data_IF_983292999421
#
_entry.id   IF_983292999421
#
_cell.length_a   1.000
_cell.length_b   1.000
_cell.length_c   1.000
_cell.angle_alpha   90.00
_cell.angle_beta   90.00
_cell.angle_gamma   90.00
#
_symmetry.space_group_name_H-M   'P 1'
#
loop_
_entity.id
_entity.type
_entity.pdbx_description
1 polymer ?
#
# COMPACT_ATOMS: atom_id res chain seq x y z
N UNK A 1 5.84 -26.55 7.66
CA UNK A 1 5.52 -27.19 8.76
C UNK A 1 4.43 -25.84 9.40
N UNK A 2 3.94 -24.77 9.10
CA UNK A 2 2.52 -24.04 9.46
C UNK A 2 1.42 -24.64 9.00
N UNK A 3 1.62 -24.82 7.54
CA UNK A 3 0.53 -25.63 7.05
C UNK A 3 -0.18 -27.09 7.70
N UNK A 4 0.83 -27.98 8.08
CA UNK A 4 0.57 -28.95 9.10
C UNK A 4 -0.09 -28.46 10.59
N UNK A 5 0.14 -27.46 11.38
CA UNK A 5 0.03 -26.94 11.93
C UNK A 5 -1.47 -26.44 12.13
N UNK A 6 -1.54 -25.89 10.76
CA UNK A 6 -3.55 -25.46 10.98
C UNK A 6 -3.89 -26.46 10.59
N UNK A 7 -3.36 -27.53 10.43
CA UNK A 7 -4.41 -28.79 10.21
C UNK A 7 -4.31 -30.15 10.86
N UNK A 8 -3.50 -29.77 12.27
CA UNK A 8 -3.60 -30.36 13.33
C UNK A 8 -3.77 -29.98 14.83
N UNK A 9 -3.60 -30.90 15.53
CA UNK A 9 -4.15 -30.72 17.38
C UNK A 9 -2.79 -29.81 17.86
N UNK A 10 -1.86 -29.74 16.87
CA UNK A 10 -0.63 -29.43 17.94
C UNK A 10 -1.02 -28.38 18.93
N UNK A 11 -0.60 -28.36 20.72
CA UNK A 11 -0.72 -27.49 21.38
C UNK A 11 0.62 -26.42 21.83
N UNK A 12 1.72 -26.80 20.67
CA UNK A 12 2.88 -25.89 20.75
C UNK A 12 3.62 -26.71 21.69
N UNK A 13 3.47 -27.35 22.24
CA UNK A 13 4.53 -28.72 23.13
C UNK A 13 5.10 -29.41 22.21
N UNK A 14 6.34 -29.93 22.42
CA UNK A 14 7.12 -30.84 21.60
C UNK A 14 7.46 -30.59 20.04
N UNK A 15 7.41 -31.96 19.43
CA UNK A 15 7.38 -31.79 18.30
C UNK A 15 5.94 -32.02 17.31
N UNK A 16 5.90 -31.05 16.37
CA UNK A 16 5.08 -31.07 15.36
C UNK A 16 4.53 -31.64 14.56
N UNK A 17 5.85 -32.91 14.76
CA UNK A 17 5.51 -33.78 13.58
C UNK A 17 5.79 -35.31 14.75
N UNK A 18 5.36 -34.97 15.77
CA UNK A 18 5.61 -36.27 17.25
C UNK A 18 3.97 -37.02 16.65
N UNK A 19 4.58 -38.49 17.60
CA UNK A 19 3.39 -39.64 17.41
C UNK A 19 1.90 -38.64 18.13
N UNK A 20 2.09 -37.76 18.96
CA UNK A 20 1.33 -37.27 19.59
C UNK A 20 0.34 -36.02 19.71
N UNK A 21 0.68 -35.72 18.35
CA UNK A 21 -0.05 -34.86 17.47
C UNK A 21 -1.04 -35.40 16.10
N UNK A 22 -2.20 -35.42 16.40
CA UNK A 22 -3.03 -35.95 15.38
C UNK A 22 -3.57 -34.67 13.99
N UNK A 23 -3.96 -35.34 13.27
CA UNK A 23 -4.34 -34.91 11.95
C UNK A 23 -5.94 -34.47 12.26
N UNK A 24 -6.43 -33.08 12.44
CA UNK A 24 -7.34 -32.36 12.68
C UNK A 24 -8.41 -32.32 11.29
N UNK A 25 -7.28 -32.04 10.12
CA UNK A 25 -8.02 -31.91 8.99
C UNK A 25 -8.40 -30.42 8.44
N UNK A 26 -10.00 -29.97 8.33
CA UNK A 26 -10.57 -29.02 8.40
C UNK A 26 -10.85 -27.98 9.88
N UNK A 27 -11.25 -28.90 10.75
CA UNK A 27 -11.26 -28.81 12.11
C UNK A 27 -11.13 -27.40 12.60
N UNK A 28 -10.34 -26.66 12.58
CA UNK A 28 -9.46 -25.47 13.02
C UNK A 28 -10.01 -24.66 12.20
N UNK A 29 -10.15 -24.63 10.47
CA UNK A 29 -10.91 -23.98 9.51
C UNK A 29 -12.40 -23.58 10.02
N UNK A 30 -13.29 -24.89 10.09
CA UNK A 30 -14.64 -25.05 10.71
C UNK A 30 -14.90 -23.90 11.11
N UNK A 31 -13.89 -24.37 12.50
CA UNK A 31 -14.32 -23.34 14.30
C UNK A 31 -14.34 -21.98 14.10
N UNK A 32 -13.55 -21.53 13.02
CA UNK A 32 -13.13 -19.73 12.71
C UNK A 32 -14.30 -19.66 11.79
N UNK A 33 -14.67 -20.33 10.46
CA UNK A 33 -15.51 -19.75 9.69
C UNK A 33 -17.37 -20.45 9.55
N UNK A 34 -17.07 -21.61 10.76
CA UNK A 34 -18.85 -22.31 11.10
C UNK A 34 -19.32 -21.43 11.59
N UNK A 35 -19.32 -20.00 11.62
CA UNK A 35 -20.04 -19.11 12.33
C UNK A 35 -20.66 -19.27 14.25
N UNK A 36 -20.41 -20.51 14.55
CA UNK A 36 -21.02 -20.94 15.55
C UNK A 36 -19.80 -21.08 16.62
N UNK A 37 -19.91 -20.38 17.60
CA UNK A 37 -18.99 -20.08 18.72
C UNK A 37 -18.02 -19.16 18.94
N UNK A 38 -17.10 -19.26 19.83
CA UNK A 38 -16.33 -18.14 20.30
C UNK A 38 -15.36 -17.42 19.30
N UNK A 39 -14.75 -18.62 18.82
CA UNK A 39 -13.69 -18.21 17.62
C UNK A 39 -13.88 -17.70 16.65
N UNK A 40 -15.16 -18.28 15.64
CA UNK A 40 -16.04 -17.35 14.75
C UNK A 40 -16.53 -16.02 14.81
N UNK A 41 -17.05 -16.07 16.00
CA UNK A 41 -17.57 -14.42 16.66
C UNK A 41 -15.86 -13.14 16.68
N UNK A 42 -15.26 -13.98 17.59
CA UNK A 42 -13.47 -13.21 17.62
C UNK A 42 -13.17 -12.77 16.51
N UNK A 43 -13.20 -13.78 15.20
CA UNK A 43 -12.85 -13.50 14.12
C UNK A 43 -13.44 -12.78 13.04
N UNK A 44 -14.94 -12.63 13.23
CA UNK A 44 -15.77 -11.59 12.63
C UNK A 44 -15.55 -10.41 12.98
N UNK A 45 -15.44 -10.17 14.75
CA UNK A 45 -15.25 -9.07 15.29
C UNK A 45 -13.70 -8.41 14.89
N UNK A 46 -12.78 -9.33 14.83
CA UNK A 46 -11.39 -8.85 14.24
C UNK A 46 -11.69 -8.71 12.54
N UNK A 47 -12.03 -9.30 12.04
CA UNK A 47 -12.24 -9.02 10.29
C UNK A 47 -13.64 -7.21 10.25
N UNK A 48 -14.65 -7.13 10.89
CA UNK A 48 -15.32 -5.85 11.01
C UNK A 48 -13.91 -5.03 11.29
N UNK A 49 -13.48 -4.71 12.04
CA UNK A 49 -12.34 -3.89 12.72
C UNK A 49 -11.68 -3.93 11.76
N UNK A 50 -10.75 -4.77 11.26
CA UNK A 50 -9.66 -4.27 10.36
C UNK A 50 -10.75 -3.61 8.79
N UNK A 51 -11.55 -4.32 8.47
CA UNK A 51 -12.55 -3.94 7.63
C UNK A 51 -12.18 -2.18 7.66
N UNK A 52 -13.18 -1.61 8.62
CA UNK A 52 -13.27 -0.08 8.85
C UNK A 52 -12.11 0.64 9.09
N UNK A 53 -11.04 -0.45 9.62
CA UNK A 53 -9.70 0.70 9.66
C UNK A 53 -8.58 0.58 7.81
N UNK A 54 -8.89 -0.53 7.82
CA UNK A 54 -8.26 -0.70 5.69
C UNK A 54 -9.47 0.60 4.98
N UNK A 55 -10.78 1.07 4.99
CA UNK A 55 -11.30 1.65 4.43
C UNK A 55 -11.19 3.18 5.20
N UNK A 56 -10.65 3.06 5.75
CA UNK A 56 -10.31 4.19 6.41
C UNK A 56 -8.92 4.76 6.08
N UNK A 57 -8.16 3.86 6.37
CA UNK A 57 -6.64 4.52 6.46
C UNK A 57 -6.10 4.34 4.91
N UNK A 58 -6.33 3.13 3.87
CA UNK A 58 -5.93 3.28 2.72
C UNK A 58 -6.54 4.60 1.59
N UNK A 59 -7.53 5.27 2.15
CA UNK A 59 -7.89 6.41 1.07
C UNK A 59 -7.13 7.65 1.34
N UNK A 60 -7.25 7.43 3.47
CA UNK A 60 -6.78 9.08 3.38
C UNK A 60 -5.67 9.15 3.46
N UNK A 61 -4.93 7.49 3.78
CA UNK A 61 -2.88 7.90 4.04
C UNK A 61 -2.76 8.12 2.35
N UNK A 62 -3.62 7.98 1.75
CA UNK A 62 -2.74 8.06 -0.25
C UNK A 62 -3.21 9.58 -0.29
N UNK A 63 -4.29 9.88 -0.30
CA UNK A 63 -5.00 11.71 -0.13
C UNK A 63 -3.70 12.35 0.51
N UNK A 64 -3.48 12.08 1.84
CA UNK A 64 -2.81 12.78 2.50
C UNK A 64 -1.10 12.94 1.81
N UNK A 65 -0.81 11.42 1.95
CA UNK A 65 0.26 11.47 0.87
C UNK A 65 0.80 12.45 -0.39
N UNK A 66 0.03 12.07 -1.26
CA UNK A 66 -0.15 12.61 -2.13
C UNK A 66 -0.57 14.58 -2.18
N UNK A 67 -1.20 14.77 -1.31
CA UNK A 67 -1.57 16.17 -0.90
C UNK A 67 0.13 16.63 -0.63
N UNK A 68 0.48 15.85 0.22
CA UNK A 68 2.40 16.20 0.99
C UNK A 68 3.21 16.51 -0.08
N UNK A 69 2.92 15.04 -0.94
CA UNK A 69 4.51 15.33 -2.49
C UNK A 69 4.25 16.07 -3.03
N UNK A 70 2.83 16.76 -3.58
CA UNK A 70 2.55 17.73 -4.12
C UNK A 70 2.61 19.38 -4.13
N UNK A 71 2.52 19.27 -2.54
CA UNK A 71 3.29 20.40 -1.51
C UNK A 71 4.75 20.94 -1.84
N UNK A 72 5.32 19.29 -1.41
CA UNK A 72 6.92 19.74 -1.17
C UNK A 72 7.58 19.86 -3.01
N UNK A 73 6.80 18.99 -4.06
CA UNK A 73 7.24 19.09 -5.22
C UNK A 73 7.59 20.33 -5.66
N UNK A 74 6.35 21.73 -5.41
CA UNK A 74 6.29 22.63 -5.78
C UNK A 74 7.56 22.93 -5.57
N UNK A 75 8.28 24.19 -6.95
CA UNK A 75 9.20 24.98 -6.67
C UNK A 75 9.27 26.27 -5.65
N UNK A 76 8.81 26.48 -4.92
CA UNK A 76 8.26 27.16 -4.09
C UNK A 76 8.90 27.03 -2.56
N UNK A 77 9.01 25.89 -2.27
CA UNK A 77 9.54 25.84 -0.65
C UNK A 77 10.83 25.76 -0.28
N UNK A 78 11.20 27.45 0.25
CA UNK A 78 12.36 27.41 0.81
C UNK A 78 12.92 26.00 2.05
N UNK A 79 13.35 25.23 1.86
CA UNK A 79 13.30 24.15 3.22
C UNK A 79 12.74 22.30 2.37
N UNK A 80 12.51 22.51 1.18
CA UNK A 80 11.98 20.80 1.04
C UNK A 80 12.78 19.79 1.84
N UNK A 81 14.11 19.55 1.92
CA UNK A 81 14.80 18.84 2.67
C UNK A 81 14.01 18.58 4.10
N UNK A 82 13.73 19.55 4.87
CA UNK A 82 13.54 19.98 6.16
C UNK A 82 12.03 18.82 6.65
N UNK A 83 11.05 19.58 5.45
CA UNK A 83 10.10 19.02 5.28
C UNK A 83 9.51 17.35 5.16
N UNK A 84 10.68 17.17 3.52
CA UNK A 84 10.90 15.67 3.83
C UNK A 84 10.81 14.74 4.52
N UNK A 85 12.26 15.22 5.43
CA UNK A 85 12.90 14.53 6.89
C UNK A 85 11.30 14.63 7.90
N UNK A 86 10.98 15.45 8.14
CA UNK A 86 9.97 15.93 9.33
C UNK A 86 9.00 15.16 9.43
N UNK A 87 7.86 14.73 8.15
CA UNK A 87 7.33 13.72 7.79
C UNK A 87 7.54 12.31 7.74
N UNK A 88 8.63 11.90 7.14
CA UNK A 88 9.51 10.61 7.02
C UNK A 88 9.52 10.30 7.81
N UNK A 89 10.21 11.09 9.59
CA UNK A 89 10.59 11.01 10.95
C UNK A 89 9.42 9.67 11.34
N UNK A 90 8.12 9.53 11.19
CA UNK A 90 7.22 9.24 12.11
C UNK A 90 7.10 7.52 11.29
N UNK A 91 7.74 7.54 9.77
CA UNK A 91 7.80 6.58 9.12
C UNK A 91 9.13 5.49 9.75
N UNK A 92 10.11 5.89 9.70
CA UNK A 92 11.57 5.44 10.74
C UNK A 92 11.55 4.88 11.80
N UNK A 93 11.09 5.26 12.62
CA UNK A 93 10.85 5.03 14.20
C UNK A 93 10.04 3.94 14.61
N UNK A 94 10.50 3.07 15.68
CA UNK A 94 9.89 1.82 15.91
C UNK A 94 8.68 2.20 16.43
N UNK A 95 7.86 0.77 15.66
CA UNK A 95 6.07 0.50 15.68
C UNK A 95 5.89 0.84 17.26
N UNK A 96 6.61 0.15 17.71
CA UNK A 96 6.73 0.23 19.05
C UNK A 96 6.82 1.31 20.03
N UNK A 97 7.47 2.10 19.47
CA UNK A 97 7.99 3.68 20.39
C UNK A 97 6.90 4.32 19.83
N UNK A 98 6.94 4.39 18.98
CA UNK A 98 5.49 5.41 18.11
C UNK A 98 3.91 5.21 19.04
N UNK A 99 3.76 4.07 19.43
CA UNK A 99 2.38 3.75 19.75
C UNK A 99 2.84 3.70 21.02
N UNK A 100 3.60 3.84 22.13
CA UNK A 100 4.03 4.22 23.25
C UNK A 100 3.48 5.82 23.51
N UNK A 101 4.11 6.39 22.55
CA UNK A 101 4.20 7.85 22.68
C UNK A 101 2.65 8.39 22.43
N UNK A 102 2.13 7.72 21.49
CA UNK A 102 0.66 7.36 21.14
C UNK A 102 -0.22 7.98 22.16
N UNK A 103 0.03 6.32 22.79
CA UNK A 103 -0.97 5.87 23.77
C UNK A 103 -0.43 7.37 25.15
N UNK A 104 0.11 7.81 25.25
CA UNK A 104 0.59 8.92 26.63
C UNK A 104 -0.34 10.52 25.62
N UNK A 105 -0.10 10.39 24.40
CA UNK A 105 -0.85 11.92 23.39
C UNK A 105 -2.34 11.61 23.69
N UNK A 106 -2.90 10.78 23.11
CA UNK A 106 -4.42 9.83 23.39
C UNK A 106 -4.69 10.15 24.82
N UNK A 107 -3.76 9.76 26.17
CA UNK A 107 -4.55 9.57 27.37
C UNK A 107 -5.68 10.29 27.45
N UNK A 108 -6.38 10.28 28.27
CA UNK A 108 -7.49 11.33 29.07
C UNK A 108 -7.25 12.99 29.41
N UNK A 109 -5.74 12.91 30.21
CA UNK A 109 -5.33 14.19 30.31
C UNK A 109 -4.05 14.40 29.20
N UNK A 110 -3.96 14.11 27.96
CA UNK A 110 -2.90 13.89 27.34
C UNK A 110 -2.92 15.23 26.47
N UNK A 111 -2.14 15.56 25.21
CA UNK A 111 -2.09 16.72 24.39
C UNK A 111 -3.22 16.65 23.43
N UNK A 112 -3.89 15.93 23.17
CA UNK A 112 -5.21 15.39 22.14
C UNK A 112 -6.36 16.07 22.77
N UNK A 113 -6.26 15.70 24.23
CA UNK A 113 -7.76 16.58 24.34
C UNK A 113 -7.38 17.50 25.14
N UNK A 114 -6.25 17.92 25.64
CA UNK A 114 -5.97 19.81 25.59
C UNK A 114 -6.25 20.54 24.45
N UNK A 115 -5.64 20.32 22.99
CA UNK A 115 -5.93 20.77 22.19
C UNK A 115 -7.88 20.73 21.41
N UNK A 116 -8.35 19.72 22.19
CA UNK A 116 -10.02 19.53 21.93
C UNK A 116 -10.39 20.88 22.54
N UNK A 117 -9.72 20.83 24.08
CA UNK A 117 -10.49 21.65 24.96
C UNK A 117 -11.00 22.68 24.65
N UNK A 118 -9.41 23.52 23.81
CA UNK A 118 -9.16 24.09 23.24
C UNK A 118 -10.40 24.97 22.38
N UNK A 119 -10.82 24.38 21.86
CA UNK A 119 -12.18 24.11 20.47
C UNK A 119 -13.91 23.74 21.55
N UNK A 120 -13.73 23.83 23.02
CA UNK A 120 -14.69 23.68 23.43
C UNK A 120 -15.54 22.53 23.42
N UNK A 121 -14.02 21.47 22.93
CA UNK A 121 -14.73 19.94 22.85
C UNK A 121 -14.62 19.15 24.00
N UNK A 122 -15.27 18.37 24.66
CA UNK A 122 -15.09 17.17 25.86
C UNK A 122 -14.24 16.56 24.94
N UNK A 123 -13.15 15.84 25.05
CA UNK A 123 -12.45 14.76 24.46
C UNK A 123 -12.51 13.52 24.89
N UNK A 124 -12.95 12.92 24.23
CA UNK A 124 -13.53 10.86 24.39
C UNK A 124 -12.31 10.41 25.64
N UNK A 125 -12.79 9.57 26.31
CA UNK A 125 -11.51 7.81 26.29
C UNK A 125 -11.40 7.40 25.83
N UNK A 126 -10.10 7.90 24.91
CA UNK A 126 -10.08 7.53 23.55
C UNK A 126 -9.77 5.83 23.27
N UNK A 127 -9.03 5.37 24.64
CA UNK A 127 -8.69 3.78 24.67
C UNK A 127 -9.15 3.13 25.79
N UNK A 128 -10.70 3.47 26.46
CA UNK A 128 -11.32 3.28 27.17
C UNK A 128 -13.12 3.33 26.51
N UNK A 129 -13.41 4.20 25.47
CA UNK A 129 -14.46 3.82 24.93
C UNK A 129 -14.68 2.61 23.99
N UNK A 130 -15.49 1.74 24.19
CA UNK A 130 -16.08 0.82 23.27
C UNK A 130 -16.69 1.13 22.09
N UNK A 131 -17.61 2.52 21.92
CA UNK A 131 -18.60 2.88 21.38
C UNK A 131 -17.57 3.47 19.70
N UNK A 132 -18.66 2.56 18.82
CA UNK A 132 -18.56 2.81 17.39
C UNK A 132 -18.75 4.29 16.84
N UNK A 133 -17.79 5.48 16.12
CA UNK A 133 -17.97 6.60 16.21
C UNK A 133 -19.59 7.03 15.20
N UNK A 134 -20.14 6.20 14.28
CA UNK A 134 -21.18 6.19 13.77
C UNK A 134 -22.50 5.72 14.85
N UNK A 135 -22.60 4.67 16.24
CA UNK A 135 -23.13 5.06 16.71
C UNK A 135 -23.48 6.02 18.13
N UNK A 136 -21.77 7.06 18.09
CA UNK A 136 -22.20 7.35 18.97
C UNK A 136 -22.80 8.65 17.97
N UNK A 137 -23.06 9.30 16.51
CA UNK A 137 -23.60 10.02 15.94
C UNK A 137 -25.12 9.64 16.03
N UNK A 138 -25.52 8.18 15.73
CA UNK A 138 -26.62 8.12 15.87
C UNK A 138 -27.64 7.84 17.24
N UNK A 139 -26.67 8.14 18.33
CA UNK A 139 -27.21 8.33 19.84
C UNK A 139 -27.57 9.78 19.93
N UNK A 140 -27.04 10.63 18.97
CA UNK A 140 -27.31 12.05 18.94
C UNK A 140 -28.84 12.29 18.14
N UNK A 141 -28.59 11.26 17.23
CA UNK A 141 -30.15 11.04 16.53
C UNK A 141 -31.40 9.98 17.83
N UNK A 142 -31.25 9.78 18.61
CA UNK A 142 -32.18 9.13 19.72
C UNK A 142 -31.55 7.22 19.19
N UNK A 143 -31.24 7.24 18.22
CA UNK A 143 -30.75 5.68 17.64
C UNK A 143 -30.00 4.80 18.63
N UNK A 144 -30.47 4.72 19.94
CA UNK A 144 -29.56 3.69 20.73
C UNK A 144 -29.57 1.98 20.86
N UNK A 145 -30.70 1.82 19.93
CA UNK A 145 -30.61 0.24 20.18
C UNK A 145 -30.95 0.13 18.94
N UNK A 146 -30.61 -1.31 18.50
CA UNK A 146 -30.60 -1.97 17.44
C UNK A 146 -32.03 -2.15 16.69
N UNK A 147 -32.65 -1.39 15.34
CA UNK A 147 -33.90 -1.77 15.00
C UNK A 147 -34.52 -2.78 15.08
N UNK A 148 -35.32 -3.03 14.95
CA UNK A 148 -35.89 -5.17 15.29
C UNK A 148 -35.53 -5.94 14.11
N UNK A 149 -34.78 -5.35 12.78
CA UNK A 149 -34.05 -6.21 12.08
C UNK A 149 -32.88 -6.56 11.53
N UNK A 150 -31.86 -5.89 12.83
CA UNK A 150 -30.89 -6.06 12.66
C UNK A 150 -29.89 -6.64 14.19
N UNK A 151 -30.75 -7.03 15.34
CA UNK A 151 -30.62 -7.46 16.25
C UNK A 151 -29.95 -9.46 15.81
N UNK A 152 -30.42 -9.59 14.66
CA UNK A 152 -29.92 -11.40 14.62
C UNK A 152 -28.54 -11.31 14.12
N UNK A 153 -28.00 -12.47 14.40
CA UNK A 153 -26.81 -12.82 14.14
C UNK A 153 -26.55 -12.88 12.41
N UNK A 154 -25.83 -11.99 12.00
CA UNK A 154 -25.72 -11.77 10.62
C UNK A 154 -24.28 -12.29 10.23
N UNK A 155 -23.26 -11.84 9.31
CA UNK A 155 -22.20 -11.96 8.47
C UNK A 155 -21.51 -12.51 9.53
N UNK A 156 -20.37 -13.71 9.49
CA UNK A 156 -19.79 -14.38 10.69
C UNK A 156 -19.96 -14.12 11.94
N UNK A 157 -21.14 -14.42 12.47
CA UNK A 157 -22.33 -14.12 13.83
C UNK A 157 -22.12 -12.84 14.50
N UNK A 158 -21.79 -11.73 13.88
CA UNK A 158 -21.66 -10.57 14.37
C UNK A 158 -23.12 -9.77 13.95
N UNK A 159 -23.96 -9.16 15.05
CA UNK A 159 -25.45 -8.72 14.64
C UNK A 159 -25.19 -7.32 13.00
N UNK A 160 -25.66 -7.26 12.33
CA UNK A 160 -26.30 -6.32 11.31
C UNK A 160 -25.65 -4.65 12.47
N UNK A 161 -26.55 -4.58 13.11
CA UNK A 161 -26.47 -3.00 14.05
C UNK A 161 -25.07 -3.10 14.51
N UNK A 162 -24.21 -4.00 15.04
CA UNK A 162 -22.96 -3.88 15.07
C UNK A 162 -21.88 -3.30 13.64
N UNK A 163 -21.98 -4.10 12.64
CA UNK A 163 -21.77 -3.64 11.51
C UNK A 163 -21.50 -2.31 11.18
N UNK A 164 -22.80 -1.78 11.47
CA UNK A 164 -23.01 -0.21 10.78
C UNK A 164 -22.49 0.92 12.44
N UNK A 165 -22.22 0.59 13.51
CA UNK A 165 -21.37 0.90 13.80
C UNK A 165 -20.12 1.94 14.12
N UNK A 166 -19.33 1.38 13.05
CA UNK A 166 -18.36 2.36 12.21
C UNK A 166 -17.29 1.64 13.14
N UNK A 167 -15.91 2.30 12.89
CA UNK A 167 -15.02 2.13 14.32
C UNK A 167 -14.81 2.73 15.62
N UNK A 168 -14.58 1.82 16.52
CA UNK A 168 -14.45 2.28 17.75
C UNK A 168 -13.67 3.63 18.27
N UNK A 169 -14.17 4.37 18.85
CA UNK A 169 -13.05 5.20 19.62
C UNK A 169 -12.05 5.00 19.72
N UNK A 170 -11.26 4.26 19.97
CA UNK A 170 -9.95 4.03 20.43
C UNK A 170 -9.38 3.17 18.85
N UNK A 171 -10.13 2.62 18.38
CA UNK A 171 -9.64 2.40 17.06
C UNK A 171 -9.02 3.42 15.98
N UNK A 172 -9.66 4.39 15.98
CA UNK A 172 -10.00 5.99 15.67
C UNK A 172 -8.58 6.41 15.73
N UNK A 173 -7.89 6.37 17.17
CA UNK A 173 -6.87 6.99 17.46
C UNK A 173 -5.70 5.78 16.58
N UNK A 174 -5.88 4.96 16.29
CA UNK A 174 -5.00 3.91 15.46
C UNK A 174 -5.14 4.07 14.10
N UNK A 175 -5.90 4.40 13.49
CA UNK A 175 -6.16 4.71 12.24
C UNK A 175 -5.54 6.26 12.08
N UNK A 176 -5.46 7.11 13.25
CA UNK A 176 -4.81 8.46 12.95
C UNK A 176 -3.42 8.12 13.42
N UNK A 177 -3.12 7.35 13.81
CA UNK A 177 -1.60 7.05 14.14
C UNK A 177 -1.17 6.05 12.48
N UNK A 178 -1.80 5.41 11.93
CA UNK A 178 -1.37 4.78 10.90
C UNK A 178 -1.42 5.47 9.61
N UNK A 179 -1.94 6.78 9.24
CA UNK A 179 -2.05 7.70 8.76
C UNK A 179 -1.15 8.37 8.70
N UNK A 180 -0.59 8.80 9.99
CA UNK A 180 0.44 9.73 10.32
C UNK A 180 2.02 9.16 10.14
N UNK A 181 2.20 7.45 10.82
CA UNK A 181 3.43 6.63 10.35
C UNK A 181 3.69 6.41 8.51
N UNK A 182 2.54 6.14 8.10
CA UNK A 182 2.84 5.83 6.94
C UNK A 182 2.50 6.82 5.64
N UNK A 183 1.92 8.04 5.90
CA UNK A 183 1.85 9.08 4.78
C UNK A 183 3.36 9.76 4.37
N UNK A 184 4.19 9.49 5.23
CA UNK A 184 5.79 9.88 4.96
C UNK A 184 6.73 8.99 3.78
N UNK A 185 6.28 7.79 3.93
CA UNK A 185 6.94 7.13 3.13
C UNK A 185 6.26 6.68 1.73
N UNK A 186 4.51 7.20 1.71
CA UNK A 186 4.06 6.90 0.03
C UNK A 186 4.02 8.50 -0.15
N UNK A 187 4.62 9.65 0.65
CA UNK A 187 4.72 10.96 -0.03
C UNK A 187 5.89 10.83 -0.55
N UNK A 188 7.22 10.03 -0.01
CA UNK A 188 7.99 9.95 -1.00
C UNK A 188 8.32 9.27 -2.31
N UNK A 189 7.73 8.27 -2.61
CA UNK A 189 7.33 7.35 -3.62
C UNK A 189 6.24 8.43 -4.40
N UNK A 190 5.50 9.17 -4.24
CA UNK A 190 4.46 9.97 -5.29
C UNK A 190 5.44 11.38 -5.75
N UNK A 191 6.72 11.66 -4.55
CA UNK A 191 7.50 12.76 -5.24
C UNK A 191 8.22 12.10 -6.15
N UNK A 192 9.34 10.81 -5.75
CA UNK A 192 10.09 10.20 -7.26
C UNK A 192 9.01 10.09 -8.41
N UNK A 193 7.77 9.73 -8.12
CA UNK A 193 7.00 9.39 -9.62
C UNK A 193 6.95 11.04 -9.80
N UNK A 194 6.46 12.05 -9.49
CA UNK A 194 5.98 13.47 -9.65
C UNK A 194 7.48 14.05 -10.30
N UNK A 195 8.74 13.44 -9.37
CA UNK A 195 9.99 14.30 -10.66
C UNK A 195 10.35 13.38 -11.91
N UNK A 196 9.62 11.96 -12.26
CA UNK A 196 10.01 11.82 -13.43
C UNK A 196 8.35 12.29 -14.57
N UNK A 197 7.83 13.32 -14.19
CA UNK A 197 7.20 14.09 -15.05
C UNK A 197 7.67 14.97 -15.81
N UNK A 198 8.27 15.34 -17.05
CA UNK A 198 8.58 16.23 -17.81
C UNK A 198 8.44 17.49 -17.94
N UNK A 199 9.00 18.23 -17.21
CA UNK A 199 8.60 19.55 -17.72
C UNK A 199 8.08 20.42 -18.92
N UNK A 200 8.34 19.97 -20.01
CA UNK A 200 7.65 19.99 -21.11
C UNK A 200 6.19 19.66 -21.30
N UNK A 201 5.32 18.35 -20.36
CA UNK A 201 4.17 17.81 -20.51
C UNK A 201 3.25 19.08 -20.04
N UNK A 202 3.99 19.79 -18.92
CA UNK A 202 3.76 20.42 -18.66
C UNK A 202 3.16 21.88 -18.85
N UNK A 203 3.98 22.20 -19.75
CA UNK A 203 4.10 23.30 -20.49
C UNK A 203 2.96 23.40 -21.74
N UNK A 204 3.08 22.15 -22.40
CA UNK A 204 2.24 21.90 -23.65
C UNK A 204 0.58 21.92 -23.19
N UNK A 205 0.45 21.64 -21.66
CA UNK A 205 -0.84 21.27 -21.28
C UNK A 205 -1.02 23.25 -20.86
N UNK A 206 -0.06 24.07 -20.47
CA UNK A 206 -0.25 25.26 -20.02
C UNK A 206 -0.34 26.10 -21.29
N UNK A 207 0.23 25.83 -22.59
CA UNK A 207 -0.24 26.16 -23.76
C UNK A 207 -1.71 26.04 -24.47
N UNK A 208 -1.90 24.98 -24.06
CA UNK A 208 -3.34 24.27 -24.39
C UNK A 208 -4.49 25.19 -23.56
N UNK A 209 -4.14 26.06 -22.58
CA UNK A 209 -5.08 26.66 -21.53
C UNK A 209 -5.27 26.31 -20.47
N UNK A 210 -4.60 25.14 -19.77
CA UNK A 210 -4.85 24.03 -19.07
C UNK A 210 -5.27 25.04 -17.43
N UNK A 211 -5.97 25.49 -16.70
CA UNK A 211 -5.87 25.69 -14.99
C UNK A 211 -5.14 24.43 -14.51
N UNK A 212 -4.43 25.40 -13.55
CA UNK A 212 -3.90 24.08 -12.50
C UNK A 212 -4.64 23.22 -12.15
N UNK A 213 -6.14 23.30 -11.56
CA UNK A 213 -6.60 22.21 -11.45
C UNK A 213 -6.55 21.01 -12.47
N UNK A 214 -6.95 21.31 -13.96
CA UNK A 214 -7.69 20.52 -14.53
C UNK A 214 -5.70 19.99 -15.14
N UNK A 215 -4.43 20.79 -15.30
CA UNK A 215 -3.63 19.75 -15.17
C UNK A 215 -3.36 18.97 -14.20
N UNK A 216 -3.63 18.96 -12.70
CA UNK A 216 -3.82 18.20 -11.89
C UNK A 216 -4.18 16.81 -12.12
N UNK A 217 -5.65 16.97 -12.28
CA UNK A 217 -6.90 16.02 -12.54
C UNK A 217 -6.55 15.26 -13.53
N UNK A 218 -6.21 15.92 -14.98
CA UNK A 218 -6.06 15.19 -16.62
C UNK A 218 -5.03 15.00 -16.81
N UNK A 219 -3.87 15.56 -16.28
CA UNK A 219 -2.40 15.24 -16.56
C UNK A 219 -1.96 14.67 -15.14
N UNK A 220 -1.43 15.27 -14.49
CA UNK A 220 -0.94 14.93 -13.32
C UNK A 220 -1.28 13.69 -12.83
N UNK A 221 -2.19 13.59 -12.25
CA UNK A 221 -3.37 12.41 -11.37
C UNK A 221 -3.39 10.84 -12.63
N UNK A 222 -3.25 10.68 -13.84
CA UNK A 222 -3.33 10.21 -14.74
C UNK A 222 -1.84 9.04 -14.97
N UNK A 223 -0.79 10.20 -15.08
CA UNK A 223 0.70 9.83 -14.94
C UNK A 223 1.10 9.14 -13.77
N UNK A 224 0.74 9.46 -12.66
CA UNK A 224 1.18 9.05 -11.23
C UNK A 224 0.24 8.10 -10.71
N UNK A 225 -0.99 7.19 -12.00
CA UNK A 225 -1.58 5.83 -11.68
C UNK A 225 -0.93 4.88 -11.21
N UNK A 226 0.37 4.50 -12.08
CA UNK A 226 1.68 3.49 -11.36
C UNK A 226 1.85 3.79 -10.10
N UNK A 227 2.26 4.67 -9.66
CA UNK A 227 2.52 4.78 -8.44
C UNK A 227 1.21 5.03 -7.07
N UNK A 228 -0.10 5.44 -7.92
CA UNK A 228 -1.15 5.06 -6.95
C UNK A 228 -1.52 3.86 -6.83
N UNK A 229 -1.29 3.26 -7.77
CA UNK A 229 -1.25 1.76 -8.01
C UNK A 229 -0.01 1.21 -6.49
N UNK A 230 0.67 1.29 -6.81
CA UNK A 230 1.95 0.66 -5.73
C UNK A 230 1.31 0.81 -4.34
N UNK A 231 1.05 2.13 -4.48
CA UNK A 231 0.78 2.99 -2.46
C UNK A 231 -0.23 2.33 -2.22
N UNK A 232 -1.60 2.34 -3.24
CA UNK A 232 -2.81 1.43 -2.33
C UNK A 232 -2.51 0.19 -2.43
N UNK A 233 -1.79 -0.63 -3.31
CA UNK A 233 -1.40 -1.97 -3.02
C UNK A 233 -0.70 -1.96 -1.74
N UNK A 234 0.59 -1.56 -1.64
CA UNK A 234 1.32 -1.80 -0.15
C UNK A 234 0.32 -0.99 1.02
N UNK A 235 -0.42 -0.32 0.99
CA UNK A 235 -1.54 0.11 1.78
C UNK A 235 -2.59 -0.91 2.41
N UNK A 236 -3.01 -1.80 1.34
CA UNK A 236 -3.77 -2.62 1.40
C UNK A 236 -3.13 -4.30 2.20
N UNK A 237 -1.63 -4.27 1.72
CA UNK A 237 -1.17 -5.34 2.30
C UNK A 237 -1.10 -4.77 3.89
N UNK A 238 -0.67 -3.79 3.64
CA UNK A 238 -0.29 -3.10 5.13
C UNK A 238 -1.12 -3.26 6.26
N UNK A 239 -2.44 -2.39 5.94
CA UNK A 239 -3.64 -2.30 6.94
C UNK A 239 -4.24 -3.64 7.23
N UNK A 240 -3.90 -4.64 6.52
CA UNK A 240 -4.44 -6.06 6.92
C UNK A 240 -3.53 -6.83 7.73
N UNK A 241 -2.46 -6.71 7.91
CA UNK A 241 -1.45 -7.14 8.89
C UNK A 241 -1.27 -6.07 9.89
N UNK A 242 -2.00 -4.78 10.37
CA UNK A 242 -1.53 -4.54 11.45
C UNK A 242 -1.53 -5.37 12.87
N UNK A 243 -0.43 -5.53 13.67
CA UNK A 243 -0.08 -6.19 14.61
C UNK A 243 0.17 -5.20 15.85
N UNK A 244 1.96 -4.88 15.39
CA UNK A 244 2.42 -4.35 16.36
C UNK A 244 1.80 -3.34 17.79
N UNK A 245 1.06 -2.18 16.53
CA UNK A 245 -0.25 -1.22 16.97
C UNK A 245 -0.76 -1.33 17.96
N UNK A 246 -1.30 -2.93 17.55
CA UNK A 246 -2.53 -3.77 18.76
C UNK A 246 -2.06 -4.04 20.00
N UNK A 247 -1.06 -5.05 19.50
CA UNK A 247 -0.49 -5.82 20.46
C UNK A 247 0.19 -4.53 21.60
N UNK A 248 0.94 -3.47 21.80
CA UNK A 248 1.55 -2.76 22.37
C UNK A 248 0.54 -1.74 22.99
N UNK A 249 -0.66 -1.49 22.18
CA UNK A 249 -1.47 -0.62 22.63
C UNK A 249 -1.98 -0.86 23.38
N UNK A 250 -3.73 -2.07 22.95
CA UNK A 250 -4.52 -2.20 23.34
C UNK A 250 -4.97 -3.89 23.78
N UNK A 251 -3.89 -4.51 23.30
CA UNK A 251 -4.50 -6.09 23.11
C UNK A 251 -5.93 -6.31 22.64
N UNK A 252 -5.93 -5.76 21.39
CA UNK A 252 -7.82 -5.70 21.04
C UNK A 252 -8.77 -5.32 22.13
N UNK A 253 -8.73 -4.41 23.37
CA UNK A 253 -9.51 -3.51 24.11
C UNK A 253 -9.54 -2.40 23.25
N UNK A 254 -10.84 -1.70 23.68
CA UNK A 254 -12.09 -2.14 25.26
C UNK A 254 -13.08 -2.97 24.50
N UNK A 255 -13.32 -3.86 24.77
CA UNK A 255 -14.25 -4.64 24.49
C UNK A 255 -14.17 -5.46 23.05
N UNK A 256 -13.16 -5.90 22.96
CA UNK A 256 -12.87 -6.42 21.47
C UNK A 256 -12.59 -5.75 19.92
N UNK A 257 -13.01 -4.03 20.88
CA UNK A 257 -13.28 -3.31 19.42
C UNK A 257 -11.95 -3.02 18.74
N UNK A 258 -10.89 -3.34 19.22
CA UNK A 258 -9.34 -2.89 18.28
C UNK A 258 -9.02 -4.33 17.68
N UNK A 259 -9.42 -5.20 18.20
CA UNK A 259 -9.08 -6.27 17.72
C UNK A 259 -8.67 -7.07 16.22
N UNK A 260 -7.60 -7.43 15.60
CA UNK A 260 -7.49 -7.48 14.46
C UNK A 260 -6.97 -8.90 13.91
N UNK A 261 -7.19 -9.59 12.68
CA UNK A 261 -7.01 -11.05 12.41
C UNK A 261 -5.50 -11.39 12.92
N UNK A 262 -4.36 -10.57 12.64
CA UNK A 262 -3.22 -10.93 13.07
C UNK A 262 -2.83 -10.81 14.85
N UNK A 263 -3.38 -10.07 15.02
CA UNK A 263 -3.56 -10.07 16.34
C UNK A 263 -3.95 -11.59 17.17
N UNK A 264 -5.30 -11.40 16.57
CA UNK A 264 -6.09 -12.52 16.86
C UNK A 264 -5.23 -13.93 16.81
N UNK A 265 -4.88 -14.10 15.95
CA UNK A 265 -3.55 -15.33 15.20
C UNK A 265 -2.99 -15.76 16.49
N UNK A 266 -1.91 -14.74 16.46
CA UNK A 266 -1.07 -14.19 17.93
C UNK A 266 -1.22 -14.91 18.78
N UNK A 267 -2.69 -14.08 19.81
CA UNK A 267 -3.43 -14.70 20.83
C UNK A 267 -3.87 -15.90 21.08
N UNK A 268 -4.24 -16.55 19.96
CA UNK A 268 -4.50 -18.09 19.69
C UNK A 268 -3.73 -18.98 20.30
N UNK A 269 -2.21 -18.24 19.23
CA UNK A 269 -1.35 -19.80 19.17
C UNK A 269 -0.81 -19.34 20.28
N UNK A 270 -0.17 -18.23 20.98
CA UNK A 270 0.68 -18.22 21.86
C UNK A 270 0.47 -17.76 23.60
N UNK A 271 -0.78 -17.16 23.51
CA UNK A 271 -1.39 -17.03 24.85
C UNK A 271 -2.84 -18.02 25.01
N UNK A 272 -3.06 -18.48 24.29
CA UNK A 272 -4.46 -19.27 24.56
C UNK A 272 -3.82 -21.14 24.42
N UNK A 273 -2.58 -21.33 23.58
CA UNK A 273 -1.86 -22.32 23.54
C UNK A 273 -2.61 -23.66 22.38
N UNK A 274 -3.33 -22.83 21.64
CA UNK A 274 -3.90 -23.29 20.38
C UNK A 274 -3.19 -22.83 18.81
N UNK A 275 -2.35 -23.33 18.78
CA UNK A 275 -0.95 -23.47 17.62
C UNK A 275 -2.08 -23.72 16.20
N UNK A 276 -2.55 -25.00 16.55
CA UNK A 276 -3.47 -25.16 15.08
C UNK A 276 -4.56 -23.89 14.94
N UNK A 277 -5.37 -23.64 15.38
CA UNK A 277 -6.65 -22.54 15.72
C UNK A 277 -5.64 -21.21 15.15
N UNK A 278 -4.43 -20.27 15.72
CA UNK A 278 -3.78 -19.41 15.43
C UNK A 278 -3.44 -19.61 14.06
N UNK A 279 -2.64 -20.75 13.87
CA UNK A 279 -2.00 -20.86 12.04
C UNK A 279 -3.38 -21.01 11.41
N UNK A 280 -4.39 -21.74 11.46
CA UNK A 280 -5.54 -21.11 10.49
C UNK A 280 -6.01 -19.99 9.91
N UNK A 281 -5.93 -19.47 11.27
CA UNK A 281 -6.30 -17.99 11.37
C UNK A 281 -5.19 -17.04 9.84
N UNK A 282 -3.62 -16.94 10.72
CA UNK A 282 -2.89 -16.76 9.48
C UNK A 282 -3.50 -17.04 7.91
N UNK A 283 -3.76 -18.26 8.07
CA UNK A 283 -3.49 -18.96 6.55
C UNK A 283 -4.97 -18.06 5.94
N UNK A 284 -5.87 -18.10 6.70
CA UNK A 284 -7.14 -17.52 6.31
C UNK A 284 -6.85 -15.68 5.90
N UNK A 285 -6.21 -15.44 6.28
CA UNK A 285 -5.95 -13.96 6.47
C UNK A 285 -5.15 -14.14 5.28
N UNK A 286 -3.75 -14.76 4.98
CA UNK A 286 -3.26 -14.69 3.78
C UNK A 286 -3.99 -14.77 2.83
N UNK A 287 -5.06 -15.68 2.82
CA UNK A 287 -6.04 -15.95 1.84
C UNK A 287 -6.78 -14.67 1.59
N UNK A 288 -6.99 -13.89 2.47
CA UNK A 288 -7.89 -12.64 2.34
C UNK A 288 -6.79 -11.59 1.71
N UNK A 289 -5.45 -11.53 2.08
CA UNK A 289 -4.84 -10.46 1.76
C UNK A 289 -4.80 -10.69 -0.06
N UNK A 290 -4.49 -12.17 -0.30
CA UNK A 290 -4.55 -12.39 -1.87
C UNK A 290 -5.67 -12.41 -2.55
N UNK A 291 -6.90 -12.58 -2.29
CA UNK A 291 -7.84 -12.16 -2.78
C UNK A 291 -8.27 -10.67 -2.51
N UNK A 292 -8.07 -9.67 -1.75
CA UNK A 292 -8.03 -8.17 -1.77
C UNK A 292 -7.13 -7.58 -2.79
N UNK A 293 -6.12 -8.14 -2.68
CA UNK A 293 -4.76 -7.64 -3.98
C UNK A 293 -5.12 -7.75 -5.35
N UNK A 294 -5.65 -9.19 -5.28
CA UNK A 294 -6.33 -9.72 -6.86
C UNK A 294 -7.33 -8.65 -7.53
N UNK A 295 -8.49 -8.81 -6.34
CA UNK A 295 -9.46 -8.10 -6.77
C UNK A 295 -9.15 -6.45 -7.03
N UNK A 296 -8.43 -5.63 -5.74
CA UNK A 296 -7.53 -4.41 -6.12
C UNK A 296 -6.87 -4.48 -7.66
N UNK A 297 -6.19 -5.32 -8.02
CA UNK A 297 -5.55 -5.37 -9.36
C UNK A 297 -6.42 -5.12 -10.27
N UNK A 298 -7.29 -6.37 -9.71
CA UNK A 298 -8.26 -6.37 -11.48
C UNK A 298 -8.86 -4.87 -11.49
N UNK A 299 -9.45 -4.69 -10.54
CA UNK A 299 -10.66 -3.16 -10.23
C UNK A 299 -9.61 -1.84 -11.02
N UNK A 300 -8.74 -1.90 -10.59
CA UNK A 300 -7.41 -0.53 -11.56
C UNK A 300 -6.74 -1.16 -12.44
N UNK A 301 -6.78 -2.20 -12.79
CA UNK A 301 -5.90 -2.49 -14.54
C UNK A 301 -5.77 -1.59 -15.07
N UNK A 302 -5.11 -0.82 -15.76
CA UNK A 302 -5.21 -0.16 -16.79
C UNK A 302 -5.87 -0.51 -18.54
N UNK A 303 -6.99 -0.65 -18.94
CA UNK A 303 -6.84 -0.84 -20.39
C UNK A 303 -6.33 -0.54 -21.03
N UNK A 304 -5.18 -1.56 -21.46
CA UNK A 304 -4.15 -1.08 -22.04
C UNK A 304 -4.62 -0.62 -23.48
N UNK A 305 -4.02 0.61 -23.53
CA UNK A 305 -4.01 1.69 -24.44
C UNK A 305 -3.83 0.78 -26.20
N UNK A 306 -4.89 0.40 -26.75
CA UNK A 306 -5.15 -0.21 -28.06
C UNK A 306 -3.40 0.16 -28.76
N UNK A 307 -2.60 -0.49 -28.80
CA UNK A 307 -1.14 0.10 -29.88
C UNK A 307 -1.99 0.33 -30.62
N UNK A 308 -1.46 2.00 -30.98
CA UNK A 308 -2.21 3.33 -31.92
C UNK A 308 -1.82 2.04 -33.72
N UNK A 309 -2.41 1.89 -33.79
CA UNK A 309 -1.79 1.18 -35.46
C UNK A 309 -0.98 2.40 -36.34
N UNK A 310 0.43 2.15 -36.40
CA UNK A 310 1.28 2.69 -37.16
C UNK A 310 0.10 3.81 -38.23
N UNK A 311 0.21 4.98 -38.15
CA UNK A 311 -0.13 6.43 -38.68
C UNK A 311 0.53 5.68 -39.70
N UNK A 312 -0.02 5.46 -40.94
CA UNK A 312 0.92 5.69 -42.44
C UNK A 312 0.53 6.64 -42.50
N UNK A 313 1.57 7.80 -43.10
CA UNK A 313 1.32 9.39 -43.50
C UNK A 313 1.07 9.45 -44.30
N UNK A 314 -0.40 9.85 -43.96
CA UNK A 314 -1.31 10.28 -45.00
C UNK A 314 -0.84 11.24 -46.29
N UNK A 315 -0.54 10.88 -47.38
CA UNK A 315 0.51 11.83 -48.40
C UNK A 315 1.39 11.13 -48.85
N UNK A 316 1.84 9.85 -48.82
CA UNK A 316 2.73 9.08 -49.63
C UNK A 316 2.09 8.44 -50.56
N UNK A 317 1.90 8.95 -52.33
CA UNK A 317 1.32 8.59 -53.03
C UNK A 317 2.60 7.33 -54.00
N UNK A 318 1.88 6.01 -53.94
CA UNK A 318 2.49 4.86 -53.83
C UNK A 318 3.34 4.99 -54.86
N UNK A 319 3.06 6.03 -56.18
CA UNK A 319 4.36 6.07 -56.94
C UNK A 319 5.46 7.09 -57.08
N UNK A 320 5.59 7.96 -55.67
CA UNK A 320 6.82 8.31 -55.28
C UNK A 320 7.56 7.78 -54.66
N UNK A 321 6.93 6.73 -53.65
CA UNK A 321 8.13 5.93 -53.00
C UNK A 321 8.40 4.70 -53.80
N UNK A 322 7.97 4.10 -54.71
CA UNK A 322 8.50 3.19 -55.94
C UNK A 322 9.63 3.53 -56.74
N UNK A 323 9.82 5.19 -57.16
CA UNK A 323 10.29 6.14 -57.76
C UNK A 323 11.58 6.24 -56.97
N UNK A 324 11.36 6.55 -56.13
CA UNK A 324 12.81 6.70 -54.86
C UNK A 324 13.46 5.16 -54.84
N UNK A 325 13.06 4.32 -54.27
CA UNK A 325 13.67 3.22 -54.42
C UNK A 325 14.07 2.30 -55.50
N UNK A 326 13.95 2.88 -56.64
CA UNK A 326 13.95 2.33 -57.81
C UNK A 326 15.81 3.23 -58.32
N UNK A 327 15.40 4.45 -57.83
CA UNK A 327 16.87 5.41 -58.30
C UNK A 327 17.98 5.02 -57.43
N UNK A 328 17.57 4.71 -55.85
CA UNK A 328 18.32 4.33 -55.35
C UNK A 328 19.21 2.87 -55.61
N UNK A 329 18.52 1.98 -56.36
CA UNK A 329 19.23 0.53 -56.83
C UNK A 329 19.94 0.53 -57.87
N UNK A 330 19.33 1.68 -58.76
CA UNK A 330 20.45 1.93 -60.05
C UNK A 330 21.42 2.64 -59.49
N UNK A 331 21.54 3.63 -58.52
CA UNK A 331 22.84 4.26 -58.12
C UNK A 331 23.97 3.05 -57.71
N UNK A 332 23.47 2.34 -57.21
CA UNK A 332 24.75 1.12 -56.63
C UNK A 332 24.91 0.41 -57.63
N UNK A 333 24.20 -0.29 -58.80
CA UNK A 333 25.12 -1.14 -59.96
C UNK A 333 25.79 -0.21 -60.50
N UNK A 334 25.89 0.66 -60.92
CA UNK A 334 26.62 1.83 -61.25
C UNK A 334 28.04 2.11 -60.36
N UNK A 335 28.26 1.89 -59.65
CA UNK A 335 29.21 2.18 -58.54
C UNK A 335 29.99 0.44 -58.43
N UNK A 336 29.29 -0.29 -58.96
CA UNK A 336 30.47 -2.02 -58.66
C UNK A 336 31.37 -2.50 -59.96
N UNK A 337 31.09 -1.55 -61.25
CA UNK A 337 32.40 -1.87 -61.97
C UNK A 337 33.41 -0.99 -62.03
N UNK A 338 34.68 -1.44 -61.48
CA UNK A 338 36.07 -1.27 -61.57
C UNK A 338 36.84 -1.80 -62.96
N UNK A 339 37.68 -1.14 -63.79
CA UNK A 339 38.78 -1.85 -64.25
C UNK A 339 39.90 -1.46 -63.92
N UNK A 340 40.91 -2.42 -63.31
CA UNK A 340 42.39 -2.74 -64.14
C UNK A 340 43.25 -1.63 -63.27
N UNK A 341 43.81 -2.57 -62.41
CA UNK A 341 45.40 -1.73 -61.59
C UNK A 341 46.46 -1.19 -62.58
N UNK A 342 47.65 -0.63 -62.18
CA UNK A 342 49.21 -0.64 -62.04
C UNK A 342 49.77 0.53 -61.51
N UNK A 343 49.89 0.09 -59.89
CA UNK A 343 51.34 0.33 -59.79
C UNK A 343 52.28 1.21 -58.39
N UNK A 344 53.36 1.29 -58.26
CA UNK A 344 53.79 0.71 -56.66
C UNK A 344 54.92 1.50 -56.51
N UNK A 345 55.03 1.86 -55.41
CA UNK A 345 56.29 2.73 -54.50
C UNK A 345 55.95 3.53 -53.45
N UNK A 346 56.59 3.57 -52.06
CA UNK A 346 58.11 2.98 -51.40
C UNK A 346 58.18 3.67 -50.11
N UNK A 347 58.73 3.04 -49.48
CA UNK A 347 59.49 3.11 -48.03
C UNK A 347 59.25 4.51 -46.95
N UNK A 348 58.65 3.54 -45.94
CA UNK A 348 59.51 3.42 -44.38
C UNK A 348 60.11 4.83 -43.93
N UNK A 349 59.97 5.31 -42.84
CA UNK A 349 59.33 4.72 -41.29
C UNK A 349 59.53 5.87 -40.41
N UNK A 350 59.30 5.90 -39.34
CA UNK A 350 59.91 6.11 -37.87
C UNK A 350 59.76 6.84 -36.45
N UNK A 351 59.80 6.51 -35.93
CA UNK A 351 59.33 7.40 -34.12
C UNK A 351 58.50 6.11 -33.26
N UNK A 352 59.61 5.19 -32.66
CA UNK A 352 59.73 5.28 -31.55
C UNK A 352 58.58 6.29 -30.28
N UNK A 353 58.14 6.12 -29.12
CA UNK A 353 58.78 4.99 -28.24
C UNK A 353 57.54 4.66 -26.68
N UNK A 354 57.45 3.26 -26.65
CA UNK A 354 57.48 2.81 -25.25
C UNK A 354 57.14 3.47 -23.75
N UNK A 355 56.15 2.93 -23.57
CA UNK A 355 56.24 2.31 -22.46
C UNK A 355 56.49 2.42 -21.01
N UNK A 356 55.19 1.93 -19.66
CA UNK A 356 55.18 2.09 -18.02
C UNK A 356 54.19 1.80 -17.75
N UNK A 357 54.23 0.33 -17.17
CA UNK A 357 53.33 -0.45 -16.42
C UNK A 357 53.46 0.48 -14.80
N UNK A 358 52.51 -0.07 -14.00
CA UNK A 358 52.59 -0.93 -12.61
C UNK A 358 52.21 0.37 -11.49
N UNK A 359 51.60 -0.19 -11.02
CA UNK A 359 51.00 -1.17 -9.46
C UNK A 359 50.98 -0.08 -8.56
N UNK A 360 49.97 -0.34 -7.50
CA UNK A 360 49.71 0.12 -6.25
C UNK A 360 49.06 -0.31 -5.57
N UNK A 361 48.40 -1.20 -4.58
CA UNK A 361 47.91 -1.90 -3.41
C UNK A 361 47.15 -0.64 -2.39
N UNK A 362 46.66 -1.01 -1.33
CA UNK A 362 46.67 -0.14 0.24
C UNK A 362 45.56 0.67 0.22
N UNK A 363 44.53 0.67 0.55
CA UNK A 363 44.33 0.23 1.99
C UNK A 363 43.04 -0.38 2.63
#
# INVERSE_FOLDING_TARGET
MAAWVSMSDWTGRGSPFGSDVEFVGGENFSAILGGEGLAARDFGTAIRNNFYYVLLVVPLQTALAMFLAVMVNKQVLKGRGLFRTAFYFPSVTSSVAITVLWLFLFSATGVVNKVLSFFAISGPNWFQDPRGIFHILFSIFGLNQAPAGLQDPGFLGIPGWEWLAGPSVAMSAFVLMAIFTTSGTFMLLFIAALQNISGEVQEAAMVDGASAWQRFWQVTLPMLRPTLFTVLTLGLIGTWQVFDQIYVGTQGGPAKTTLTPAYLSFNSAFNNQRWGEGAAIAFILFGIIVVLTVLQRYALRERDVPKRSRMVPVGADPKTAAAAQSSARHADRVKGRDPGGTGPGGSTPDGTNQTGTTEGDRR
#
